data_IF_141284929813
#
_entry.id   IF_141284929813
#
_cell.length_a   1.000
_cell.length_b   1.000
_cell.length_c   1.000
_cell.angle_alpha   90.00
_cell.angle_beta   90.00
_cell.angle_gamma   90.00
#
_symmetry.space_group_name_H-M   'P 1'
#
loop_
_entity.id
_entity.type
_entity.pdbx_description
1 polymer ?
#
# COMPACT_ATOMS: atom_id res chain seq x y z
N UNK A 1 -51.06 -19.95 10.53
CA UNK A 1 -49.74 -18.65 9.78
C UNK A 1 -48.08 -19.18 10.15
N UNK A 2 -47.61 -19.64 9.14
CA UNK A 2 -45.99 -19.65 9.29
C UNK A 2 -45.54 -18.21 9.17
N UNK A 3 -44.80 -17.63 10.29
CA UNK A 3 -44.10 -16.14 9.57
C UNK A 3 -42.68 -16.64 9.39
N UNK A 4 -42.49 -16.75 8.15
CA UNK A 4 -41.31 -16.63 7.99
C UNK A 4 -40.51 -15.79 8.23
N UNK A 5 -39.37 -15.75 9.67
CA UNK A 5 -38.40 -15.05 9.62
C UNK A 5 -37.03 -14.63 8.29
N UNK A 6 -37.29 -13.81 7.64
CA UNK A 6 -36.22 -13.66 6.96
C UNK A 6 -35.17 -13.20 7.64
N UNK A 7 -33.92 -13.98 7.72
CA UNK A 7 -32.90 -13.68 8.44
C UNK A 7 -31.97 -12.96 7.27
N UNK A 8 -31.95 -11.69 7.42
CA UNK A 8 -31.57 -10.85 6.14
C UNK A 8 -29.75 -10.97 7.56
N UNK A 9 -28.76 -11.49 6.75
CA UNK A 9 -27.82 -12.17 6.73
C UNK A 9 -27.10 -10.92 6.23
N UNK A 10 -26.92 -9.67 6.86
CA UNK A 10 -25.65 -9.08 6.36
C UNK A 10 -24.32 -8.90 6.09
N UNK A 11 -23.91 -9.34 4.89
CA UNK A 11 -22.65 -9.77 4.19
C UNK A 11 -21.87 -7.81 4.02
N UNK A 12 -21.48 -7.97 5.74
CA UNK A 12 -20.55 -6.99 5.74
C UNK A 12 -19.49 -6.66 4.65
N UNK A 13 -19.31 -5.81 3.86
CA UNK A 13 -18.43 -5.93 2.43
C UNK A 13 -16.95 -5.89 2.88
N UNK A 14 -16.40 -7.58 2.54
CA UNK A 14 -15.24 -7.65 2.79
C UNK A 14 -14.06 -6.02 2.31
N UNK A 15 -14.36 -5.39 1.89
CA UNK A 15 -13.56 -4.39 1.18
C UNK A 15 -12.32 -3.35 2.08
N UNK A 16 -13.02 -3.68 3.35
CA UNK A 16 -12.71 -2.81 4.33
C UNK A 16 -11.42 -3.40 5.08
N UNK A 17 -11.29 -5.11 4.71
CA UNK A 17 -10.72 -5.90 5.59
C UNK A 17 -9.17 -5.63 4.98
N UNK A 18 -9.08 -5.07 3.68
CA UNK A 18 -7.71 -5.47 3.38
C UNK A 18 -6.40 -3.92 3.37
N UNK A 19 -7.48 -3.12 4.09
CA UNK A 19 -6.46 -1.88 3.88
C UNK A 19 -5.81 -1.93 5.46
N UNK A 20 -6.49 -2.57 6.37
CA UNK A 20 -5.76 -2.75 7.61
C UNK A 20 -4.60 -3.70 7.70
N UNK A 21 -4.89 -4.66 7.14
CA UNK A 21 -3.94 -6.11 7.04
C UNK A 21 -2.75 -6.04 6.07
N UNK A 22 -2.88 -4.84 4.96
CA UNK A 22 -1.51 -4.66 4.09
C UNK A 22 -0.49 -3.62 4.91
N UNK A 23 -1.37 -2.86 5.81
CA UNK A 23 -0.33 -1.85 6.99
C UNK A 23 0.20 -2.78 7.54
N UNK A 24 -0.64 -4.16 8.40
CA UNK A 24 -0.12 -4.78 8.81
C UNK A 24 1.38 -5.53 8.32
N UNK A 25 1.48 -6.36 6.79
CA UNK A 25 2.03 -6.99 6.32
C UNK A 25 3.50 -5.88 5.64
N UNK A 26 3.53 -4.60 5.72
CA UNK A 26 4.13 -4.23 5.44
C UNK A 26 5.33 -3.42 6.43
N UNK A 27 4.69 -3.11 7.35
CA UNK A 27 5.26 -3.30 9.02
C UNK A 27 6.16 -4.53 9.14
N UNK A 28 5.24 -5.72 9.24
CA UNK A 28 6.16 -6.71 9.14
C UNK A 28 7.04 -6.95 8.75
N UNK A 29 7.23 -6.76 7.19
CA UNK A 29 8.75 -6.54 6.17
C UNK A 29 9.33 -5.55 6.66
N UNK A 30 9.19 -4.61 7.16
CA UNK A 30 10.15 -3.23 7.78
C UNK A 30 10.99 -4.32 8.75
N UNK A 31 9.84 -4.73 10.14
CA UNK A 31 10.66 -5.57 11.11
C UNK A 31 11.34 -6.66 11.16
N UNK A 32 11.13 -7.58 9.86
CA UNK A 32 12.04 -8.81 9.29
C UNK A 32 13.24 -8.13 8.89
N UNK A 33 13.32 -6.87 8.25
CA UNK A 33 14.51 -6.71 7.51
C UNK A 33 15.65 -6.09 8.68
N UNK A 34 14.93 -5.00 10.06
CA UNK A 34 15.18 -4.67 10.68
C UNK A 34 15.96 -5.74 11.45
N UNK A 35 15.48 -7.32 12.16
CA UNK A 35 15.94 -8.28 12.88
C UNK A 35 17.10 -9.11 11.60
N UNK A 36 16.49 -9.19 10.74
CA UNK A 36 17.86 -10.17 9.87
C UNK A 36 19.11 -8.95 9.39
N UNK A 37 19.30 -7.68 9.90
CA UNK A 37 20.12 -6.62 9.78
C UNK A 37 20.62 -6.82 11.07
N UNK A 38 20.31 -6.74 11.95
CA UNK A 38 20.37 -6.63 13.63
C UNK A 38 22.05 -6.66 13.49
N UNK A 39 22.91 -7.68 13.60
CA UNK A 39 24.05 -7.96 13.63
C UNK A 39 24.52 -6.75 12.76
N UNK A 40 24.61 -6.90 11.17
CA UNK A 40 24.95 -5.85 10.61
C UNK A 40 25.05 -4.64 11.12
N UNK A 41 24.00 -4.19 11.66
CA UNK A 41 24.03 -3.11 12.40
C UNK A 41 24.57 -2.89 13.95
N UNK A 42 24.98 -3.72 14.56
CA UNK A 42 25.73 -3.79 15.32
C UNK A 42 27.19 -3.65 15.27
N UNK A 43 27.82 -4.71 14.36
CA UNK A 43 29.28 -4.24 13.74
C UNK A 43 29.78 -3.26 12.91
N UNK A 44 28.75 -2.16 12.82
CA UNK A 44 28.83 -0.83 11.76
C UNK A 44 28.82 0.10 13.19
N UNK A 45 30.68 0.75 13.28
CA UNK A 45 30.86 1.86 14.23
C UNK A 45 29.89 3.21 13.52
N UNK A 46 29.84 4.17 13.82
CA UNK A 46 28.80 5.30 13.50
C UNK A 46 29.63 5.97 12.32
N UNK A 47 28.35 5.68 11.47
CA UNK A 47 28.98 6.21 10.18
C UNK A 47 28.99 5.59 8.46
N UNK A 48 29.44 3.99 9.41
CA UNK A 48 29.70 2.80 8.15
C UNK A 48 28.62 2.08 7.03
N UNK A 49 27.45 2.31 7.96
CA UNK A 49 26.51 1.73 7.66
C UNK A 49 25.17 2.00 6.84
N UNK A 50 25.98 3.26 5.98
CA UNK A 50 24.49 4.19 5.30
C UNK A 50 23.75 3.97 4.85
N UNK A 51 23.25 2.75 4.39
CA UNK A 51 21.65 2.44 3.83
C UNK A 51 21.13 0.76 4.48
N UNK A 52 21.14 0.55 5.49
CA UNK A 52 20.45 -1.11 6.08
C UNK A 52 19.27 -0.12 6.72
N UNK A 53 18.94 0.96 7.25
CA UNK A 53 18.00 1.24 7.25
C UNK A 53 16.99 1.77 6.37
N UNK A 54 17.69 2.65 4.93
CA UNK A 54 16.93 2.45 3.92
C UNK A 54 16.36 1.38 3.14
N UNK A 55 17.66 0.16 3.48
CA UNK A 55 16.64 -1.00 2.40
C UNK A 55 16.17 -1.57 2.98
N UNK A 56 15.84 -1.20 4.32
CA UNK A 56 14.34 -1.34 4.99
C UNK A 56 12.75 -0.90 4.31
N UNK A 57 12.99 0.37 4.35
CA UNK A 57 12.48 1.15 4.11
C UNK A 57 11.78 0.70 2.88
N UNK A 58 12.84 0.47 1.38
CA UNK A 58 12.41 0.22 0.31
C UNK A 58 11.56 -1.16 0.03
N UNK A 59 12.29 -2.17 1.27
CA UNK A 59 11.30 -3.47 1.32
C UNK A 59 9.98 -3.35 1.64
N UNK A 60 9.89 -2.00 2.53
CA UNK A 60 8.41 -2.14 2.91
C UNK A 60 7.41 -1.74 1.94
N UNK A 61 7.90 -0.30 0.91
CA UNK A 61 7.33 0.36 -0.06
C UNK A 61 7.06 -1.11 -0.84
N UNK A 62 7.93 -1.77 -1.34
CA UNK A 62 8.27 -3.08 -2.42
C UNK A 62 6.81 -3.57 -1.92
N UNK A 63 6.34 -3.55 -1.16
CA UNK A 63 5.12 -4.73 -0.47
C UNK A 63 3.86 -3.81 -0.92
N UNK A 64 3.63 -2.34 -0.61
CA UNK A 64 2.80 -1.43 -0.69
C UNK A 64 2.17 -1.48 -2.38
N UNK A 65 3.90 -1.54 -3.14
CA UNK A 65 3.86 -1.42 -4.48
C UNK A 65 3.73 -2.22 -5.41
N UNK A 66 4.03 -3.70 -4.79
CA UNK A 66 3.56 -4.87 -5.71
C UNK A 66 2.15 -5.01 -4.96
N UNK A 67 1.52 -4.84 -4.02
CA UNK A 67 0.04 -5.42 -3.84
C UNK A 67 -0.82 -4.11 -4.56
N UNK A 68 -0.62 -2.32 -4.49
CA UNK A 68 -1.33 -1.82 -5.38
C UNK A 68 -1.12 -2.25 -7.16
N UNK A 69 -0.22 -3.14 -6.99
CA UNK A 69 0.01 -3.24 -8.65
C UNK A 69 -1.28 -4.48 -8.72
N UNK A 70 -1.36 -5.07 -7.67
CA UNK A 70 -2.46 -6.49 -8.23
C UNK A 70 -4.05 -5.98 -8.20
N UNK A 71 -4.01 -4.64 -7.44
CA UNK A 71 -5.32 -4.33 -7.25
C UNK A 71 -5.51 -3.84 -8.38
N UNK A 72 -4.58 -2.93 -8.95
CA UNK A 72 -4.76 -2.24 -10.24
C UNK A 72 -5.01 -2.83 -11.31
N UNK A 73 -4.37 -3.94 -11.55
CA UNK A 73 -4.38 -5.15 -12.13
C UNK A 73 -5.65 -5.75 -12.69
N UNK A 74 -6.39 -5.84 -11.35
CA UNK A 74 -7.67 -6.46 -10.98
C UNK A 74 -8.68 -5.52 -11.49
N UNK A 75 -8.47 -4.05 -11.53
CA UNK A 75 -9.54 -3.13 -12.04
C UNK A 75 -9.30 -2.80 -13.95
N UNK A 76 -8.33 -3.05 -14.02
CA UNK A 76 -8.00 -3.08 -15.26
C UNK A 76 -8.82 -3.70 -17.22
N UNK A 77 -9.65 -4.26 -16.24
CA UNK A 77 -10.62 -4.93 -17.46
C UNK A 77 -11.95 -4.92 -16.96
N UNK A 78 -12.37 -3.90 -16.11
CA UNK A 78 -13.49 -3.17 -15.56
C UNK A 78 -13.80 -1.57 -15.40
N UNK A 79 -15.57 -1.66 -15.47
CA UNK A 79 -15.85 0.12 -15.24
C UNK A 79 -14.87 0.76 -14.82
N UNK A 80 -13.99 0.17 -14.10
CA UNK A 80 -13.15 1.59 -13.31
C UNK A 80 -11.72 1.45 -13.76
N UNK A 81 -11.10 1.00 -14.92
CA UNK A 81 -10.04 0.80 -15.81
C UNK A 81 -9.46 2.38 -15.81
N UNK A 82 -10.40 3.42 -15.78
CA UNK A 82 -9.81 4.71 -16.34
C UNK A 82 -9.40 5.11 -15.21
N UNK A 83 -10.10 5.01 -13.72
CA UNK A 83 -10.15 5.61 -12.28
C UNK A 83 -8.66 5.12 -11.81
N UNK A 84 -8.23 3.86 -12.47
CA UNK A 84 -7.31 2.78 -11.51
C UNK A 84 -6.18 3.55 -12.37
N UNK A 85 -5.90 3.84 -13.33
CA UNK A 85 -4.79 4.47 -14.49
C UNK A 85 -4.93 5.99 -13.94
N UNK A 86 -5.76 6.79 -13.54
CA UNK A 86 -5.54 8.02 -13.46
C UNK A 86 -4.80 7.75 -11.50
N UNK A 87 -5.12 7.70 -10.89
CA UNK A 87 -4.46 7.18 -9.84
C UNK A 87 -3.24 6.92 -9.92
N UNK A 88 -3.38 5.51 -11.00
CA UNK A 88 -1.77 5.72 -10.92
C UNK A 88 -0.72 6.41 -11.10
N UNK A 89 -0.87 7.36 -12.29
CA UNK A 89 -0.67 8.04 -12.78
C UNK A 89 0.18 9.40 -12.15
N UNK A 90 -1.25 9.62 -11.29
CA UNK A 90 -1.17 10.89 -9.85
C UNK A 90 -0.16 10.74 -9.29
N UNK A 91 0.05 9.52 -8.63
CA UNK A 91 0.67 9.09 -7.55
C UNK A 91 1.85 8.36 -7.90
N UNK A 92 2.28 8.05 -9.23
CA UNK A 92 3.75 8.28 -10.20
C UNK A 92 4.39 9.98 -10.34
N UNK A 93 3.16 10.71 -10.83
CA UNK A 93 4.08 11.83 -10.45
C UNK A 93 4.02 12.91 -9.32
N UNK A 94 3.45 12.37 -8.37
CA UNK A 94 3.65 12.67 -7.26
C UNK A 94 5.16 12.12 -6.05
N UNK A 95 5.36 11.32 -6.82
CA UNK A 95 6.83 10.53 -6.07
C UNK A 95 7.68 11.16 -7.06
N UNK A 96 7.21 11.05 -8.51
CA UNK A 96 8.93 11.78 -9.41
C UNK A 96 8.89 13.54 -8.82
N UNK A 97 7.76 14.23 -8.01
CA UNK A 97 8.00 15.28 -7.78
C UNK A 97 8.60 15.37 -6.57
N UNK A 98 8.45 14.24 -5.16
CA UNK A 98 8.90 14.24 -4.27
C UNK A 98 10.53 14.19 -4.54
N UNK A 99 10.70 13.34 -5.18
CA UNK A 99 12.61 13.02 -5.37
C UNK A 99 13.01 14.15 -6.41
N UNK A 100 12.59 15.19 -5.98
CA UNK A 100 13.02 16.52 -7.04
C UNK A 100 13.31 17.53 -5.73
N UNK A 101 12.41 16.92 -4.65
CA UNK A 101 12.39 18.20 -3.60
C UNK A 101 14.23 17.98 -2.51
N UNK A 102 14.48 18.78 -2.97
CA UNK A 102 16.17 18.41 -2.24
C UNK A 102 16.33 18.14 -0.68
N UNK A 103 15.31 18.71 0.17
CA UNK A 103 14.84 18.38 1.58
C UNK A 103 14.85 16.91 1.65
N UNK A 104 14.27 16.25 0.96
CA UNK A 104 13.78 14.71 0.71
C UNK A 104 14.53 13.77 0.48
N UNK A 105 15.66 14.64 -0.90
CA UNK A 105 15.88 13.23 -1.58
C UNK A 105 17.10 12.41 -0.49
N UNK A 106 17.68 11.53 -0.75
CA UNK A 106 18.05 10.29 0.18
C UNK A 106 18.50 10.99 1.34
N UNK A 107 16.92 11.33 2.17
CA UNK A 107 16.53 11.51 3.91
C UNK A 107 16.03 10.62 4.59
N UNK A 108 15.41 10.76 5.53
CA UNK A 108 14.80 9.84 6.12
C UNK A 108 13.33 9.90 6.37
N UNK A 109 13.30 11.21 6.22
CA UNK A 109 12.43 11.95 5.90
C UNK A 109 11.63 11.32 4.23
N UNK A 110 12.55 11.84 3.60
CA UNK A 110 12.26 11.54 2.30
C UNK A 110 11.56 9.91 2.12
N UNK A 111 12.22 8.85 2.78
CA UNK A 111 11.90 7.28 2.88
C UNK A 111 10.39 7.43 3.72
N UNK A 112 9.90 8.18 4.94
CA UNK A 112 9.15 8.01 5.74
C UNK A 112 7.75 8.33 4.73
N UNK A 113 8.07 10.01 3.78
CA UNK A 113 7.11 10.13 2.75
C UNK A 113 6.81 9.05 2.01
N UNK A 114 7.78 8.49 1.20
CA UNK A 114 7.46 7.18 0.19
C UNK A 114 6.74 6.56 0.94
N UNK A 115 6.97 5.60 2.00
CA UNK A 115 6.30 5.06 2.68
C UNK A 115 4.47 5.25 2.44
N UNK A 116 4.48 6.59 2.97
CA UNK A 116 3.07 7.36 3.31
C UNK A 116 2.39 7.38 2.28
N UNK A 117 2.74 7.56 0.57
CA UNK A 117 3.20 7.86 -0.41
C UNK A 117 2.47 6.27 -0.95
N UNK A 118 3.04 5.18 -0.79
CA UNK A 118 2.65 3.81 -1.44
C UNK A 118 1.60 3.11 -0.51
N UNK A 119 1.62 3.54 0.62
CA UNK A 119 0.40 3.72 1.72
C UNK A 119 -1.02 4.04 0.95
N UNK A 120 -0.43 5.18 0.42
CA UNK A 120 -1.61 5.79 0.22
C UNK A 120 -2.34 5.58 -0.91
N UNK A 121 -1.58 5.48 -2.06
CA UNK A 121 -1.59 4.55 -3.53
C UNK A 121 -2.51 3.51 -3.48
N UNK A 122 -2.29 2.54 -2.64
CA UNK A 122 -2.77 0.93 -2.69
C UNK A 122 -4.14 0.95 -1.89
N UNK A 123 -4.73 2.50 -0.81
CA UNK A 123 -5.37 2.57 -0.06
C UNK A 123 -6.45 3.29 -0.94
N UNK A 124 -6.37 4.24 -1.94
CA UNK A 124 -6.92 4.73 -3.35
C UNK A 124 -7.49 3.50 -4.37
N UNK A 125 -6.52 2.68 -4.10
CA UNK A 125 -7.08 1.56 -5.47
C UNK A 125 -7.94 0.75 -4.59
N UNK A 126 -7.58 0.45 -3.73
CA UNK A 126 -8.16 -0.52 -2.93
C UNK A 126 -9.77 0.14 -2.82
N UNK A 127 -9.83 1.23 -2.15
CA UNK A 127 -11.01 1.67 -2.40
C UNK A 127 -12.06 1.89 -3.66
N UNK A 128 -11.41 2.23 -4.74
CA UNK A 128 -11.69 2.08 -5.97
C UNK A 128 -12.35 0.92 -6.47
N UNK A 129 -11.52 -0.04 -6.01
CA UNK A 129 -12.13 -1.38 -6.09
C UNK A 129 -13.04 -2.15 -5.28
N UNK A 130 -13.01 -1.43 -4.19
CA UNK A 130 -14.61 -1.74 -3.46
C UNK A 130 -15.73 -1.26 -3.97
N UNK A 131 -15.62 -0.02 -4.62
CA UNK A 131 -17.17 0.50 -4.89
C UNK A 131 -17.51 -0.29 -6.83
N UNK A 132 -16.35 -0.17 -7.63
CA UNK A 132 -16.57 -1.33 -8.84
C UNK A 132 -16.89 -2.69 -8.59
N UNK A 133 -16.74 -3.33 -7.22
CA UNK A 133 -17.45 -4.66 -6.70
C UNK A 133 -18.87 -4.21 -6.67
N UNK A 134 -19.15 -3.29 -5.73
CA UNK A 134 -20.46 -2.90 -5.49
C UNK A 134 -21.46 -2.54 -6.59
N UNK A 135 -20.92 -2.20 -7.82
CA UNK A 135 -21.85 -1.68 -9.24
C UNK A 135 -21.72 -2.72 -9.92
N UNK A 136 -21.18 -3.70 -10.24
CA UNK A 136 -21.80 -5.00 -10.50
C UNK A 136 -22.58 -5.71 -10.13
N UNK A 137 -23.28 -5.03 -8.97
CA UNK A 137 -24.66 -5.85 -8.00
C UNK A 137 -25.73 -5.60 -8.85
N UNK A 138 -26.01 -4.62 -9.91
CA UNK A 138 -27.33 -3.92 -10.14
C UNK A 138 -28.18 -4.88 -11.02
N UNK A 139 -29.12 -5.76 -10.60
CA UNK A 139 -29.68 -6.24 -11.89
C UNK A 139 -30.61 -5.40 -12.26
#
# INVERSE_FOLDING_TARGET
>A
MKKLLLTIVLAAPAGLVHAGELRSAAADEYQACLKESEQARKECSFGGCGNILGACYERQIAVFENDSAQVARGLKQGACAESAETINEQFAELERRLLKVEQFNDTWSGLDLRVELAAAKNRALSLVAAECATTEKVP
#
